data_IF_505834032962
#
_entry.id   IF_505834032962
#
_cell.length_a   1.000
_cell.length_b   1.000
_cell.length_c   1.000
_cell.angle_alpha   90.00
_cell.angle_beta   90.00
_cell.angle_gamma   90.00
#
_symmetry.space_group_name_H-M   'P 1'
#
loop_
_entity.id
_entity.type
_entity.pdbx_description
1 polymer ?
#
# COMPACT_ATOMS: atom_id res chain seq x y z
N UNK A 1 -9.71 3.83 -24.37
CA UNK A 1 -11.17 3.73 -24.68
C UNK A 1 -11.34 5.08 -26.20
N UNK A 2 -11.80 4.56 -27.08
CA UNK A 2 -12.36 5.77 -28.24
C UNK A 2 -13.50 5.61 -28.03
N UNK A 3 -14.54 6.51 -27.94
CA UNK A 3 -15.86 6.74 -28.59
C UNK A 3 -16.61 7.74 -27.80
N UNK A 4 -17.58 8.11 -28.33
CA UNK A 4 -18.39 9.57 -28.05
C UNK A 4 -19.05 9.79 -26.78
N UNK A 5 -18.99 10.63 -26.11
CA UNK A 5 -19.02 11.46 -24.52
C UNK A 5 -20.73 10.60 -24.35
N UNK A 6 -20.77 10.69 -23.12
CA UNK A 6 -21.44 9.83 -22.52
C UNK A 6 -21.71 8.30 -22.70
N UNK A 7 -21.36 7.54 -23.41
CA UNK A 7 -21.50 6.53 -23.97
C UNK A 7 -20.96 5.26 -22.52
N UNK A 8 -20.93 6.07 -21.18
CA UNK A 8 -20.68 4.93 -20.52
C UNK A 8 -18.59 4.80 -20.27
N UNK A 9 -18.00 4.98 -20.93
CA UNK A 9 -16.51 4.84 -20.94
C UNK A 9 -15.77 5.20 -19.69
N UNK A 10 -16.27 5.56 -19.11
CA UNK A 10 -15.97 6.16 -17.44
C UNK A 10 -16.67 5.12 -16.20
N UNK A 11 -17.48 4.97 -17.08
CA UNK A 11 -18.57 4.33 -15.90
C UNK A 11 -17.50 2.42 -15.74
N UNK A 12 -17.49 2.13 -16.97
CA UNK A 12 -16.74 0.89 -17.74
C UNK A 12 -15.45 1.05 -16.61
N UNK A 13 -14.66 1.92 -16.62
CA UNK A 13 -13.56 1.97 -16.59
C UNK A 13 -13.59 2.01 -14.79
N UNK A 14 -14.85 2.35 -14.03
CA UNK A 14 -15.15 2.62 -12.37
C UNK A 14 -15.23 0.70 -12.35
N UNK A 15 -16.57 0.06 -13.01
CA UNK A 15 -16.34 -1.05 -12.97
C UNK A 15 -15.04 -2.13 -12.72
N UNK A 16 -14.12 -2.14 -13.31
CA UNK A 16 -12.74 -2.72 -14.15
C UNK A 16 -11.93 -2.27 -12.25
N UNK A 17 -11.96 -0.61 -12.18
CA UNK A 17 -11.13 -0.60 -11.12
C UNK A 17 -11.70 -1.26 -9.56
N UNK A 18 -12.93 -1.21 -9.59
CA UNK A 18 -13.32 -1.54 -8.57
C UNK A 18 -13.58 -3.11 -8.28
N UNK A 19 -12.63 -4.09 -8.88
CA UNK A 19 -12.99 -4.99 -9.40
C UNK A 19 -14.28 -6.08 -9.28
N UNK A 20 -15.09 -5.29 -9.49
CA UNK A 20 -16.25 -5.70 -9.68
C UNK A 20 -16.88 -7.40 -10.91
N UNK A 21 -15.55 -7.20 -11.79
CA UNK A 21 -15.64 -8.63 -12.50
C UNK A 21 -14.15 -8.96 -12.06
N UNK A 22 -14.44 -10.62 -12.04
CA UNK A 22 -13.05 -11.53 -11.43
C UNK A 22 -11.81 -11.08 -12.27
N UNK A 23 -10.47 -10.77 -11.85
CA UNK A 23 -9.35 -10.79 -12.20
C UNK A 23 -8.60 -11.96 -11.20
N UNK A 24 -7.67 -11.88 -12.15
CA UNK A 24 -6.68 -12.82 -11.62
C UNK A 24 -6.07 -12.45 -10.46
N UNK A 25 -5.28 -13.39 -9.46
CA UNK A 25 -4.74 -12.66 -8.22
C UNK A 25 -3.34 -11.77 -8.15
N UNK A 26 -2.82 -12.18 -8.90
CA UNK A 26 -1.59 -11.41 -9.32
C UNK A 26 -1.61 -10.56 -10.28
N UNK A 27 -2.93 -9.67 -10.45
CA UNK A 27 -2.45 -8.34 -11.09
C UNK A 27 -3.40 -7.53 -10.25
N UNK A 28 -2.69 -6.52 -10.25
CA UNK A 28 -3.21 -4.98 -9.70
C UNK A 28 -3.59 -4.47 -10.85
N UNK A 29 -4.57 -3.28 -9.88
CA UNK A 29 -5.55 -2.76 -10.60
C UNK A 29 -5.35 -1.41 -9.85
N UNK A 30 -4.91 -0.54 -10.98
CA UNK A 30 -4.96 0.82 -10.14
C UNK A 30 -5.64 2.15 -11.25
N UNK A 31 -6.95 2.61 -10.70
CA UNK A 31 -7.54 3.30 -11.31
C UNK A 31 -7.46 4.86 -10.94
N UNK A 32 -6.98 4.93 -12.28
CA UNK A 32 -7.33 6.45 -11.88
C UNK A 32 -8.42 7.41 -12.30
N UNK A 33 -8.86 7.99 -11.63
CA UNK A 33 -10.13 9.04 -11.81
C UNK A 33 -10.03 10.45 -12.38
N UNK A 34 -8.61 10.50 -11.46
CA UNK A 34 -9.13 12.65 -11.52
C UNK A 34 -7.50 12.92 -11.38
N UNK A 35 -7.43 13.93 -11.67
CA UNK A 35 -5.95 14.55 -11.59
C UNK A 35 -5.44 14.08 -10.24
N UNK A 36 -4.27 14.48 -9.80
CA UNK A 36 -3.75 14.93 -8.73
C UNK A 36 -3.63 16.49 -8.36
N UNK A 37 -3.91 16.91 -7.42
CA UNK A 37 -3.86 18.72 -6.91
C UNK A 37 -2.31 18.69 -7.40
N UNK A 38 -1.46 19.98 -8.06
CA UNK A 38 -0.32 20.37 -8.26
C UNK A 38 0.41 20.65 -6.85
N UNK A 39 1.49 19.47 -6.55
CA UNK A 39 2.04 18.96 -5.33
C UNK A 39 3.40 19.18 -5.41
N UNK A 40 4.51 19.20 -4.34
CA UNK A 40 5.86 19.05 -4.05
C UNK A 40 6.30 17.88 -3.86
N UNK A 41 5.48 16.64 -3.58
CA UNK A 41 5.84 15.45 -3.64
C UNK A 41 6.30 14.59 -4.92
N UNK A 42 7.28 14.45 -4.98
CA UNK A 42 8.03 13.35 -6.00
C UNK A 42 6.91 12.16 -6.35
N UNK A 43 7.36 12.17 -7.83
CA UNK A 43 6.43 10.56 -8.54
C UNK A 43 6.09 9.23 -7.72
N UNK A 44 7.85 9.61 -7.18
CA UNK A 44 7.70 8.13 -6.45
C UNK A 44 7.01 8.27 -5.23
N UNK A 45 7.22 9.15 -4.17
CA UNK A 45 6.21 9.64 -3.31
C UNK A 45 5.13 8.99 -3.47
N UNK A 46 4.41 9.55 -3.85
CA UNK A 46 2.69 9.27 -4.59
C UNK A 46 2.64 7.91 -4.83
N UNK A 47 3.61 7.26 -5.40
CA UNK A 47 3.04 6.11 -5.71
C UNK A 47 3.38 5.20 -4.36
N UNK A 48 4.41 5.23 -3.54
CA UNK A 48 4.40 4.41 -2.18
C UNK A 48 3.20 4.65 -1.41
N UNK A 49 2.82 5.83 -1.38
CA UNK A 49 1.81 6.41 -0.43
C UNK A 49 0.27 5.64 -0.81
N UNK A 50 0.14 4.73 -1.98
CA UNK A 50 -0.76 3.70 -2.68
C UNK A 50 -1.04 2.78 -1.89
N UNK A 51 -0.02 2.04 -1.43
CA UNK A 51 0.50 1.10 -0.74
C UNK A 51 -0.23 1.35 1.13
N UNK A 52 -1.46 1.02 1.06
CA UNK A 52 -2.12 1.15 2.31
C UNK A 52 -1.53 0.02 3.13
N UNK A 53 -1.15 -1.18 2.96
CA UNK A 53 -0.36 -2.41 3.93
C UNK A 53 1.00 -1.70 4.38
N UNK A 54 1.88 -1.01 2.96
CA UNK A 54 3.41 -0.97 3.63
C UNK A 54 3.41 0.46 4.62
N UNK A 55 2.26 1.45 4.50
CA UNK A 55 1.58 2.63 4.94
C UNK A 55 1.41 2.10 6.95
N UNK A 56 0.36 1.07 6.48
CA UNK A 56 -0.16 0.75 8.10
C UNK A 56 0.75 -0.25 9.23
N UNK A 57 1.88 -1.26 8.14
CA UNK A 57 3.07 -1.78 9.10
C UNK A 57 4.02 -0.67 9.11
N UNK A 58 4.45 0.41 8.47
CA UNK A 58 5.33 1.10 9.01
C UNK A 58 5.02 2.23 10.23
N UNK A 59 3.90 2.16 10.22
CA UNK A 59 2.88 2.96 10.91
C UNK A 59 2.64 1.99 12.88
N UNK A 60 3.08 0.92 12.07
CA UNK A 60 3.17 -0.30 13.60
C UNK A 60 4.22 -0.42 13.92
N UNK A 61 5.56 -0.42 13.02
CA UNK A 61 7.04 -0.23 13.56
C UNK A 61 6.90 0.71 14.44
N UNK A 62 6.59 2.43 13.73
CA UNK A 62 7.10 3.12 14.69
C UNK A 62 6.16 2.57 15.89
N UNK A 63 4.98 2.78 16.05
CA UNK A 63 4.46 2.48 17.33
C UNK A 63 4.89 1.50 18.38
N UNK A 64 5.43 0.13 17.89
CA UNK A 64 5.81 -0.61 18.68
C UNK A 64 7.40 -0.31 19.14
N UNK A 65 7.88 0.60 18.06
CA UNK A 65 9.35 1.31 18.83
C UNK A 65 9.27 2.58 19.78
N UNK A 66 8.37 3.04 19.87
CA UNK A 66 8.04 4.08 20.81
C UNK A 66 7.52 3.14 22.02
N UNK A 67 6.65 2.14 22.13
CA UNK A 67 5.99 1.61 23.21
C UNK A 67 7.51 0.90 23.37
N UNK A 68 8.40 0.15 23.12
CA UNK A 68 9.50 -0.08 23.61
C UNK A 68 10.56 0.47 24.35
N UNK A 69 10.70 2.07 23.90
CA UNK A 69 11.29 2.79 24.23
C UNK A 69 10.99 2.59 25.38
N UNK A 70 9.48 2.82 26.37
CA UNK A 70 9.25 2.95 27.57
C UNK A 70 8.97 1.84 29.01
N UNK A 71 8.99 0.53 28.12
CA UNK A 71 8.72 -0.53 28.71
C UNK A 71 10.53 -1.18 28.88
N UNK A 72 10.32 -2.06 30.66
CA UNK A 72 11.01 -2.33 31.35
C UNK A 72 10.60 -3.93 31.47
N UNK A 73 11.62 -4.82 31.42
CA UNK A 73 11.90 -6.30 31.73
C UNK A 73 11.33 -7.29 30.72
N UNK A 74 10.57 -8.40 30.97
CA UNK A 74 9.47 -9.05 29.91
C UNK A 74 9.04 -8.92 28.98
N UNK A 75 8.68 -7.31 29.10
CA UNK A 75 7.98 -6.69 27.97
C UNK A 75 9.08 -6.22 26.85
N UNK A 76 10.17 -6.00 27.11
CA UNK A 76 10.87 -5.79 26.12
C UNK A 76 11.33 -6.75 24.69
N UNK A 77 11.40 -7.99 24.97
CA UNK A 77 11.50 -9.00 24.74
C UNK A 77 10.43 -9.04 23.60
N UNK A 78 9.09 -9.72 24.24
CA UNK A 78 8.02 -9.16 23.71
C UNK A 78 7.89 -8.57 22.77
N UNK A 79 8.06 -6.94 22.88
CA UNK A 79 7.80 -5.99 21.35
C UNK A 79 8.71 -5.69 20.35
N UNK A 80 10.13 -6.23 21.41
CA UNK A 80 11.39 -6.83 19.70
C UNK A 80 11.05 -7.75 18.78
N UNK A 81 10.21 -9.07 19.28
CA UNK A 81 9.59 -10.23 18.73
C UNK A 81 8.64 -9.48 17.40
N UNK A 82 7.53 -8.36 18.28
CA UNK A 82 6.58 -7.84 17.59
C UNK A 82 6.88 -7.41 16.52
N UNK A 83 8.42 -6.19 16.41
CA UNK A 83 8.45 -5.25 15.91
C UNK A 83 9.40 -6.37 14.49
N UNK A 84 10.14 -7.26 14.81
CA UNK A 84 10.66 -7.72 14.15
C UNK A 84 9.69 -8.62 13.18
N UNK A 85 8.67 -8.89 13.81
CA UNK A 85 7.57 -9.69 12.95
C UNK A 85 7.27 -8.22 11.66
N UNK A 86 7.15 -7.34 12.12
CA UNK A 86 6.63 -6.10 11.45
C UNK A 86 8.00 -5.90 10.34
N UNK A 87 9.15 -5.82 10.82
CA UNK A 87 10.13 -5.64 9.96
C UNK A 87 10.45 -7.04 8.87
N UNK A 88 10.19 -8.37 8.52
CA UNK A 88 9.98 -9.52 8.45
C UNK A 88 8.56 -9.06 7.18
N UNK A 89 7.50 -8.88 7.16
CA UNK A 89 6.91 -8.81 6.68
C UNK A 89 7.07 -7.61 5.69
N UNK A 90 7.09 -6.27 6.08
CA UNK A 90 7.59 -5.32 5.26
C UNK A 90 8.75 -5.93 4.05
N UNK A 91 10.07 -6.53 4.62
CA UNK A 91 10.59 -6.84 3.58
C UNK A 91 10.06 -7.77 2.69
N UNK A 92 9.34 -8.70 2.68
CA UNK A 92 8.30 -9.45 2.32
C UNK A 92 7.38 -8.78 1.11
N UNK A 93 6.83 -7.55 1.56
CA UNK A 93 6.54 -7.06 0.53
C UNK A 93 7.56 -6.03 -0.35
N UNK A 94 8.64 -5.88 -0.20
CA UNK A 94 9.15 -5.28 -0.97
C UNK A 94 9.91 -6.15 -1.97
N UNK A 95 10.39 -7.63 -1.06
CA UNK A 95 10.42 -8.58 -1.99
C UNK A 95 9.81 -9.22 -3.40
N UNK A 96 8.21 -9.11 -2.86
CA UNK A 96 7.10 -9.15 -3.87
C UNK A 96 7.02 -8.05 -5.12
N UNK A 97 8.00 -6.72 -4.60
CA UNK A 97 7.71 -6.14 -5.66
C UNK A 97 9.21 -6.11 -6.65
N UNK A 98 9.70 -6.53 -5.87
CA UNK A 98 10.94 -6.47 -6.10
C UNK A 98 11.61 -7.49 -7.32
N UNK A 99 10.91 -8.37 -7.33
CA UNK A 99 10.47 -9.90 -8.16
C UNK A 99 10.09 -9.79 -10.21
N UNK A 100 9.67 -8.46 -9.76
CA UNK A 100 8.46 -8.47 -10.99
C UNK A 100 9.33 -7.30 -11.91
N UNK A 101 10.95 -6.97 -11.82
CA UNK A 101 11.67 -6.70 -12.98
C UNK A 101 12.45 -7.64 -13.93
#
# INVERSE_FOLDING_TARGET
LLGPNGCGKSILLSVLGRRMLPFPENIDVYHVTHEVEPSEKSALTCVLEVDEIRVQLEAEADKLSHEMAEAEGDEVDELADALAAVYEHLDELDAATAEVR
#
